data_IF_321742723427
#
_entry.id   IF_321742723427
#
_cell.length_a   1.000
_cell.length_b   1.000
_cell.length_c   1.000
_cell.angle_alpha   90.00
_cell.angle_beta   90.00
_cell.angle_gamma   90.00
#
_symmetry.space_group_name_H-M   'P 1'
#
loop_
_entity.id
_entity.type
_entity.pdbx_description
1 polymer ?
#
# COMPACT_ATOMS: atom_id res chain seq x y z
N UNK A 1 -3.99 15.06 -8.12
CA UNK A 1 -4.49 15.80 -8.86
C UNK A 1 -3.18 15.66 -10.45
N UNK A 2 -1.91 15.75 -10.41
CA UNK A 2 -0.42 15.46 -11.12
C UNK A 2 -0.61 14.08 -11.62
N UNK A 3 -0.61 13.06 -10.40
CA UNK A 3 -0.34 11.56 -10.33
C UNK A 3 -1.50 11.21 -11.42
N UNK A 4 -3.03 11.63 -10.65
CA UNK A 4 -4.29 10.80 -11.50
C UNK A 4 -3.85 11.25 -13.35
N UNK A 5 -3.50 12.67 -13.48
CA UNK A 5 -3.78 13.07 -14.86
C UNK A 5 -2.30 11.94 -15.41
N UNK A 6 -1.07 11.57 -14.79
CA UNK A 6 -0.50 10.97 -14.93
C UNK A 6 -0.63 9.12 -15.56
N UNK A 7 -1.20 8.89 -14.66
CA UNK A 7 -1.75 7.30 -14.23
C UNK A 7 -2.85 7.01 -15.96
N UNK A 8 -4.23 8.01 -15.60
CA UNK A 8 -5.15 8.00 -16.51
C UNK A 8 -4.63 8.35 -18.42
N UNK A 9 -3.56 8.89 -18.37
CA UNK A 9 -2.65 9.18 -19.69
C UNK A 9 -2.37 8.21 -19.82
N UNK A 10 -1.42 7.04 -19.16
CA UNK A 10 -0.67 6.13 -19.44
C UNK A 10 -1.45 4.81 -19.70
N UNK A 11 -2.98 4.48 -18.74
CA UNK A 11 -3.60 3.26 -19.46
C UNK A 11 -4.77 4.05 -20.75
N UNK A 12 -5.25 5.15 -20.70
CA UNK A 12 -5.87 5.82 -22.35
C UNK A 12 -4.85 5.60 -23.13
N UNK A 13 -3.59 5.52 -23.29
CA UNK A 13 -2.41 6.03 -24.09
C UNK A 13 -2.34 4.44 -24.73
N UNK A 14 -2.11 3.97 -24.02
CA UNK A 14 -2.18 2.24 -24.43
C UNK A 14 -2.93 1.54 -25.10
N UNK A 15 -4.28 1.90 -24.96
CA UNK A 15 -5.51 1.04 -25.40
C UNK A 15 -6.27 2.00 -26.80
N UNK A 16 -5.29 3.60 -26.86
CA UNK A 16 -6.03 4.09 -27.84
C UNK A 16 -5.00 3.91 -29.17
N UNK A 17 -3.68 3.68 -28.85
CA UNK A 17 -2.40 2.86 -29.78
C UNK A 17 -3.49 1.48 -30.83
N UNK A 18 -3.54 0.95 -30.13
CA UNK A 18 -4.48 -0.46 -30.68
C UNK A 18 -5.03 -0.47 -31.50
N UNK A 19 -6.19 0.63 -31.47
CA UNK A 19 -7.38 1.09 -32.32
C UNK A 19 -7.23 1.82 -33.68
N UNK A 20 -6.00 3.13 -33.35
CA UNK A 20 -5.46 4.07 -34.29
C UNK A 20 -4.56 3.14 -35.44
N UNK A 21 -4.28 2.59 -34.76
CA UNK A 21 -2.98 1.90 -35.96
C UNK A 21 -3.84 0.71 -37.68
N UNK A 22 -4.79 0.43 -36.65
CA UNK A 22 -5.28 -0.25 -37.56
C UNK A 22 -6.69 0.89 -39.07
N UNK A 23 -6.66 1.72 -38.62
CA UNK A 23 -7.46 3.04 -39.11
C UNK A 23 -6.31 3.46 -39.68
N UNK A 24 -5.36 3.61 -39.48
CA UNK A 24 -4.25 4.38 -40.30
C UNK A 24 -4.13 3.65 -41.57
N UNK A 25 -3.43 2.01 -41.44
CA UNK A 25 -2.79 1.63 -41.96
C UNK A 25 -3.66 1.46 -43.08
N UNK A 26 -5.36 1.41 -43.03
CA UNK A 26 -6.08 1.61 -44.58
C UNK A 26 -6.17 2.47 -45.18
N UNK A 27 -5.60 3.93 -44.52
CA UNK A 27 -6.04 5.43 -45.14
C UNK A 27 -4.68 5.31 -45.84
N UNK A 28 -3.30 4.59 -45.99
CA UNK A 28 -2.69 4.99 -46.79
C UNK A 28 -2.05 4.66 -47.87
N UNK A 29 -3.51 3.92 -48.23
CA UNK A 29 -3.20 3.43 -49.57
C UNK A 29 -3.61 4.69 -51.11
N UNK A 30 -3.88 6.10 -50.40
CA UNK A 30 -4.21 6.60 -51.29
C UNK A 30 -3.93 8.19 -51.15
N UNK A 31 -3.35 8.80 -51.46
CA UNK A 31 -2.88 10.09 -52.23
C UNK A 31 -1.47 10.77 -51.96
N UNK A 32 -1.17 11.51 -53.02
CA UNK A 32 0.01 11.41 -53.42
C UNK A 32 0.54 13.31 -52.88
N UNK A 33 1.80 13.18 -52.76
CA UNK A 33 3.10 13.70 -51.85
C UNK A 33 2.97 15.46 -51.97
N UNK A 34 3.26 15.74 -50.74
CA UNK A 34 3.49 17.20 -50.79
C UNK A 34 4.86 16.89 -50.54
N UNK A 35 6.07 17.85 -50.87
CA UNK A 35 7.43 17.56 -50.03
C UNK A 35 7.55 18.25 -49.06
N UNK A 36 7.33 17.36 -47.75
CA UNK A 36 7.62 18.20 -46.48
C UNK A 36 9.36 17.99 -46.28
N UNK A 37 9.89 18.66 -45.90
CA UNK A 37 11.42 18.68 -45.79
C UNK A 37 11.33 18.00 -44.17
N UNK A 38 12.05 17.00 -44.45
CA UNK A 38 12.11 15.61 -43.58
C UNK A 38 13.30 16.31 -42.57
N UNK A 39 13.18 16.74 -41.16
CA UNK A 39 14.03 17.41 -40.80
C UNK A 39 13.80 18.16 -39.53
N UNK A 40 12.43 19.28 -39.86
CA UNK A 40 12.30 20.66 -38.96
C UNK A 40 10.91 20.03 -37.85
N UNK A 41 10.53 18.87 -37.95
CA UNK A 41 9.51 18.39 -37.13
C UNK A 41 10.32 17.22 -36.10
N UNK A 42 10.41 18.04 -34.91
CA UNK A 42 10.36 17.21 -33.31
C UNK A 42 9.21 15.98 -33.65
N UNK A 43 9.62 14.93 -33.80
CA UNK A 43 8.65 13.89 -33.14
C UNK A 43 8.56 13.46 -31.56
N UNK A 44 7.16 14.49 -31.74
CA UNK A 44 6.63 15.12 -30.48
C UNK A 44 6.46 13.91 -29.77
N UNK A 45 5.63 12.62 -30.55
CA UNK A 45 5.41 11.55 -29.85
C UNK A 45 6.85 10.89 -28.99
N UNK A 46 8.06 10.33 -29.51
CA UNK A 46 9.05 10.01 -29.17
C UNK A 46 9.96 11.03 -28.25
N UNK A 47 9.29 12.51 -28.28
CA UNK A 47 10.26 13.27 -27.56
C UNK A 47 9.46 12.93 -25.91
N UNK A 48 8.04 13.45 -25.99
CA UNK A 48 7.25 13.04 -24.64
C UNK A 48 7.40 11.46 -24.39
N UNK A 49 7.28 10.50 -25.02
CA UNK A 49 7.30 9.53 -24.35
C UNK A 49 9.22 9.41 -23.62
N UNK A 50 10.16 9.80 -24.55
CA UNK A 50 11.41 9.73 -23.80
C UNK A 50 11.19 10.62 -22.78
N UNK A 51 10.32 11.51 -22.07
CA UNK A 51 10.48 12.72 -21.21
C UNK A 51 9.71 11.88 -19.99
N UNK A 52 8.57 11.42 -20.62
CA UNK A 52 7.62 10.59 -19.33
C UNK A 52 8.64 9.47 -18.82
N UNK A 53 9.16 8.62 -19.53
CA UNK A 53 10.25 7.68 -19.06
C UNK A 53 11.62 7.93 -18.53
N UNK A 54 11.85 9.47 -18.68
CA UNK A 54 12.95 9.95 -17.68
C UNK A 54 12.62 10.15 -16.42
N UNK A 55 11.75 10.89 -16.42
CA UNK A 55 11.31 11.26 -15.49
C UNK A 55 10.53 10.20 -14.28
N UNK A 56 10.05 9.25 -14.85
CA UNK A 56 9.64 8.12 -14.02
C UNK A 56 10.70 7.41 -13.44
N UNK A 57 12.11 7.15 -14.46
CA UNK A 57 13.52 6.27 -13.66
C UNK A 57 14.13 7.23 -13.05
N UNK A 58 13.67 8.98 -12.97
CA UNK A 58 14.76 9.78 -11.42
C UNK A 58 13.45 9.39 -10.58
N UNK A 59 12.03 9.18 -10.42
CA UNK A 59 10.68 9.38 -9.49
C UNK A 59 11.18 7.75 -8.79
N UNK A 60 11.10 6.55 -9.42
CA UNK A 60 11.09 5.28 -9.09
C UNK A 60 12.27 5.52 -7.44
N UNK A 61 13.42 6.14 -7.93
CA UNK A 61 14.81 6.14 -6.76
C UNK A 61 14.09 7.14 -6.11
N UNK A 62 12.93 7.87 -5.56
CA UNK A 62 13.10 8.75 -4.92
C UNK A 62 11.31 8.41 -3.99
N UNK A 63 10.76 7.36 -4.65
CA UNK A 63 9.29 7.40 -4.62
C UNK A 63 9.31 5.70 -3.92
N UNK A 64 10.01 5.19 -3.04
CA UNK A 64 10.08 3.42 -1.91
C UNK A 64 8.11 3.40 -1.81
N UNK A 65 7.53 2.74 -2.88
CA UNK A 65 6.29 2.26 -2.56
C UNK A 65 6.26 0.77 -2.70
N UNK A 66 6.06 0.35 -1.34
CA UNK A 66 6.01 -0.68 -1.42
C UNK A 66 4.49 -1.38 -1.39
N UNK A 67 3.99 -2.27 -2.80
CA UNK A 67 2.70 -2.53 -2.65
C UNK A 67 2.44 -3.87 -1.60
N UNK A 68 1.30 -3.43 -1.01
CA UNK A 68 1.33 -4.85 0.12
C UNK A 68 0.11 -6.04 -0.53
N UNK A 69 0.21 -7.03 -0.50
CA UNK A 69 -0.74 -7.91 -0.77
C UNK A 69 -0.99 -8.97 0.70
N UNK A 70 -2.37 -9.10 0.69
CA UNK A 70 -2.52 -9.76 2.40
C UNK A 70 -2.29 -11.21 1.99
N UNK A 71 -1.96 -11.87 3.15
CA UNK A 71 -1.53 -13.64 2.82
C UNK A 71 -2.90 -13.86 3.48
N UNK A 72 -3.53 -14.65 2.52
CA UNK A 72 -4.74 -15.88 3.16
C UNK A 72 -4.47 -17.00 4.18
N UNK A 73 -3.30 -17.20 4.30
CA UNK A 73 -2.84 -18.21 5.47
C UNK A 73 -2.47 -17.30 6.48
N UNK A 74 -2.30 -16.51 7.09
CA UNK A 74 -2.40 -15.77 8.23
C UNK A 74 -3.69 -15.28 8.93
N UNK A 75 -4.35 -14.66 7.68
CA UNK A 75 -5.71 -14.51 8.19
C UNK A 75 -6.49 -15.12 9.02
N UNK A 76 -6.55 -14.33 10.05
CA UNK A 76 -7.71 -14.88 11.26
C UNK A 76 -9.08 -15.66 10.59
N UNK A 77 -9.87 -16.77 10.61
CA UNK A 77 -10.81 -17.22 10.55
C UNK A 77 -11.82 -15.80 10.38
N UNK A 78 -12.41 -15.28 11.10
CA UNK A 78 -13.57 -14.27 11.13
C UNK A 78 -13.25 -13.15 10.02
N UNK A 79 -11.90 -12.59 9.12
CA UNK A 79 -11.18 -12.34 8.46
C UNK A 79 -12.02 -12.86 7.04
N UNK A 80 -12.69 -11.51 6.16
CA UNK A 80 -12.68 -11.89 4.63
C UNK A 80 -12.05 -11.14 4.21
N UNK A 81 -11.06 -11.27 3.17
CA UNK A 81 -9.89 -11.30 1.80
C UNK A 81 -10.72 -10.68 1.34
N UNK A 82 -10.55 -9.63 -0.01
CA UNK A 82 -10.89 -9.30 -1.00
C UNK A 82 -10.48 -10.46 -2.35
N UNK A 83 -10.63 -10.64 -3.33
CA UNK A 83 -10.49 -11.31 -4.17
C UNK A 83 -8.94 -11.12 -4.64
N UNK A 84 -8.33 -10.04 -4.82
CA UNK A 84 -7.46 -9.13 -5.33
C UNK A 84 -6.54 -8.96 -3.95
N UNK A 85 -7.00 -9.55 -3.00
CA UNK A 85 -5.91 -9.55 -1.85
C UNK A 85 -5.26 -8.13 -1.32
N UNK A 86 -6.06 -7.10 -1.14
CA UNK A 86 -6.15 -5.83 -1.11
C UNK A 86 -6.43 -5.42 -0.19
N UNK A 87 -8.13 -5.69 0.52
CA UNK A 87 -8.95 -5.37 1.27
C UNK A 87 -9.72 -6.45 2.41
N UNK A 88 -9.35 -5.81 3.41
CA UNK A 88 -9.93 -7.02 4.31
C UNK A 88 -11.16 -6.25 5.11
N UNK A 89 -12.11 -7.29 5.85
CA UNK A 89 -13.01 -7.34 6.35
C UNK A 89 -13.48 -8.23 7.42
N UNK A 90 -14.15 -7.93 8.36
CA UNK A 90 -14.27 -9.15 9.92
C UNK A 90 -15.75 -9.11 8.73
N UNK A 91 -16.10 -10.73 9.07
CA UNK A 91 -17.45 -10.90 9.32
C UNK A 91 -17.98 -11.20 10.49
N UNK A 92 -19.84 -11.58 9.59
CA UNK A 92 -20.25 -12.20 11.13
C UNK A 92 -20.01 -13.33 11.49
N UNK A 93 -19.22 -14.34 11.18
CA UNK A 93 -18.96 -15.66 11.09
C UNK A 93 -17.63 -16.20 11.00
N UNK A 94 -17.13 -17.08 11.32
CA UNK A 94 -16.11 -17.64 11.26
C UNK A 94 -15.98 -18.15 10.13
N UNK A 95 -14.78 -18.19 9.32
CA UNK A 95 -14.85 -19.03 8.10
C UNK A 95 -13.96 -20.88 8.35
N UNK A 96 -14.54 -21.95 7.76
CA UNK A 96 -13.53 -23.13 8.13
C UNK A 96 -12.87 -23.41 7.65
N UNK A 97 -11.39 -22.67 8.01
CA UNK A 97 -10.41 -22.25 7.92
C UNK A 97 -9.09 -23.48 8.49
N UNK A 98 -8.08 -24.37 7.60
CA UNK A 98 -7.27 -25.39 8.34
C UNK A 98 -6.55 -24.17 9.25
N UNK A 99 -5.93 -24.75 10.59
CA UNK A 99 -5.26 -24.40 11.88
C UNK A 99 -3.98 -24.77 11.44
N UNK A 100 -3.26 -24.05 9.94
CA UNK A 100 -1.95 -24.24 9.45
C UNK A 100 -1.36 -23.41 10.79
N UNK A 101 0.29 -23.69 11.27
CA UNK A 101 0.91 -22.87 11.86
C UNK A 101 0.96 -21.16 11.43
N UNK A 102 1.25 -20.50 10.57
CA UNK A 102 0.79 -18.99 10.15
C UNK A 102 -0.38 -18.60 10.46
N UNK A 103 -1.11 -19.26 10.77
CA UNK A 103 -2.73 -18.66 10.87
C UNK A 103 -2.93 -17.61 12.18
N UNK A 104 -3.24 -16.82 12.34
CA UNK A 104 -4.07 -16.06 13.25
C UNK A 104 -4.82 -16.18 14.03
N UNK A 105 -5.02 -17.03 15.06
CA UNK A 105 -6.26 -17.20 15.99
C UNK A 105 -6.46 -16.38 17.09
N UNK A 106 -5.40 -15.87 17.40
CA UNK A 106 -6.07 -15.24 18.97
C UNK A 106 -6.94 -14.00 18.86
N UNK A 107 -6.63 -13.43 17.46
CA UNK A 107 -6.98 -12.23 17.08
C UNK A 107 -7.50 -11.97 15.90
N UNK A 108 -8.53 -11.17 15.25
CA UNK A 108 -8.82 -10.38 14.54
C UNK A 108 -7.71 -9.34 13.53
N UNK A 109 -6.40 -10.64 13.24
CA UNK A 109 -5.57 -9.48 12.04
C UNK A 109 -5.28 -10.56 11.19
N UNK A 110 -4.37 -10.07 10.35
CA UNK A 110 -3.95 -10.53 8.83
C UNK A 110 -2.62 -9.35 8.64
N UNK A 111 -1.67 -10.36 8.64
CA UNK A 111 -0.05 -9.85 7.78
C UNK A 111 -0.16 -9.97 5.87
N UNK A 112 0.95 -8.73 5.92
CA UNK A 112 1.23 -8.75 4.13
C UNK A 112 1.76 -10.41 3.86
N UNK A 113 1.82 -10.47 2.29
CA UNK A 113 2.57 -12.28 1.86
C UNK A 113 4.04 -11.40 1.87
N UNK A 114 4.71 -10.71 1.76
CA UNK A 114 5.77 -9.90 1.57
C UNK A 114 6.57 -9.41 3.11
N UNK A 115 7.54 -9.74 3.45
CA UNK A 115 8.30 -8.92 4.44
C UNK A 115 9.68 -8.17 4.54
N UNK A 116 9.91 -7.65 4.99
CA UNK A 116 10.96 -6.84 4.80
C UNK A 116 12.62 -7.29 5.88
N UNK A 117 13.69 -7.23 5.35
CA UNK A 117 15.30 -7.38 6.51
C UNK A 117 15.70 -6.60 6.02
N UNK A 118 16.08 -5.52 5.31
CA UNK A 118 16.88 -4.41 4.99
C UNK A 118 16.06 -3.09 4.52
N UNK A 119 16.18 -1.92 4.51
CA UNK A 119 15.89 -0.55 3.41
C UNK A 119 14.81 0.16 4.11
N UNK A 120 14.21 1.00 3.13
CA UNK A 120 13.08 1.90 3.03
C UNK A 120 11.79 1.16 2.33
N UNK A 121 10.88 1.24 3.12
CA UNK A 121 9.26 0.57 2.66
C UNK A 121 8.74 1.44 3.07
N UNK A 122 7.40 2.17 2.01
CA UNK A 122 6.24 2.33 2.44
C UNK A 122 5.09 2.20 2.04
N UNK A 123 4.19 2.19 2.70
CA UNK A 123 2.62 1.91 1.86
C UNK A 123 1.46 2.79 2.63
N UNK A 124 0.46 2.59 2.21
CA UNK A 124 -0.89 3.73 2.51
C UNK A 124 -2.03 2.79 2.76
N UNK A 125 -2.54 2.45 3.74
CA UNK A 125 -4.07 1.88 4.30
C UNK A 125 -4.98 3.08 4.61
N UNK A 126 -6.47 2.60 4.03
CA UNK A 126 -7.28 3.24 4.03
C UNK A 126 -8.17 2.45 5.63
N UNK A 127 -7.99 3.21 6.19
CA UNK A 127 -8.52 3.18 7.18
C UNK A 127 -10.01 3.67 7.68
N UNK A 128 -10.57 4.86 6.92
CA UNK A 128 -11.86 5.21 6.63
C UNK A 128 -12.45 5.43 8.10
N UNK A 129 -13.82 5.48 8.56
CA UNK A 129 -14.63 6.11 9.73
C UNK A 129 -14.64 4.94 10.80
N UNK A 130 -13.79 3.42 10.41
CA UNK A 130 -13.53 2.60 10.89
C UNK A 130 -13.24 2.13 12.83
N UNK A 131 -14.08 2.44 13.48
CA UNK A 131 -14.20 2.82 14.66
C UNK A 131 -13.12 1.92 15.48
N UNK A 132 -12.03 0.79 14.86
CA UNK A 132 -11.10 0.40 15.63
C UNK A 132 -10.34 -0.41 14.75
N UNK A 133 -8.89 -0.27 14.40
CA UNK A 133 -8.02 -0.52 13.52
C UNK A 133 -6.67 -0.40 14.44
N UNK A 134 -6.05 -1.14 14.11
CA UNK A 134 -4.12 -1.41 14.14
C UNK A 134 -3.50 -1.42 12.71
N UNK A 135 -2.83 -0.71 12.76
CA UNK A 135 -1.76 -0.93 11.58
C UNK A 135 -0.15 -0.51 11.68
N UNK A 136 0.46 -1.45 11.24
CA UNK A 136 2.03 -0.86 11.81
C UNK A 136 2.79 -2.31 10.86
N UNK A 137 4.01 -2.70 11.55
CA UNK A 137 4.50 -4.27 11.34
C UNK A 137 4.71 -4.78 12.51
N UNK A 138 5.07 -6.09 12.21
CA UNK A 138 5.01 -7.65 13.09
C UNK A 138 6.44 -8.26 12.86
N UNK A 139 6.74 -8.76 13.96
CA UNK A 139 7.83 -10.04 13.56
C UNK A 139 7.71 -11.09 13.22
N UNK A 140 8.42 -12.22 12.45
CA UNK A 140 8.12 -13.03 11.65
C UNK A 140 7.60 -13.95 13.07
N UNK A 141 8.65 -14.47 13.91
CA UNK A 141 8.57 -15.08 15.00
C UNK A 141 7.39 -14.50 15.98
N UNK A 142 6.30 -14.35 15.55
CA UNK A 142 5.40 -13.88 16.68
C UNK A 142 4.29 -15.02 16.73
N UNK A 143 3.79 -14.54 18.44
CA UNK A 143 2.70 -15.57 18.57
C UNK A 143 1.66 -15.19 17.77
N UNK A 144 1.43 -16.42 17.07
CA UNK A 144 0.12 -16.18 16.68
C UNK A 144 -1.27 -16.75 17.05
N UNK A 145 -1.03 -17.42 17.94
CA UNK A 145 -2.07 -18.30 18.51
C UNK A 145 -2.10 -18.32 19.96
N UNK A 146 -1.64 -17.51 20.63
CA UNK A 146 -2.10 -17.34 22.03
C UNK A 146 -1.99 -15.68 22.27
N UNK A 147 -2.59 -15.24 23.44
CA UNK A 147 -2.82 -13.76 23.66
C UNK A 147 -1.37 -12.88 23.64
N UNK A 148 -1.93 -12.05 22.47
CA UNK A 148 -0.50 -11.26 22.16
C UNK A 148 -0.90 -9.47 22.37
N UNK A 149 -0.03 -9.06 23.60
CA UNK A 149 -0.59 -7.47 23.52
C UNK A 149 0.23 -6.87 22.07
N UNK A 150 -0.73 -6.23 21.37
CA UNK A 150 -0.14 -4.66 20.58
C UNK A 150 0.87 -4.27 21.42
N UNK A 151 2.29 -4.35 21.30
CA UNK A 151 3.44 -3.93 21.70
C UNK A 151 4.65 -3.97 21.06
N UNK A 152 5.47 -2.91 20.78
CA UNK A 152 7.12 -3.52 20.67
C UNK A 152 7.95 -4.21 21.67
N UNK A 153 7.56 -4.38 22.73
CA UNK A 153 8.12 -5.49 23.52
C UNK A 153 7.62 -7.26 23.25
N UNK A 154 6.44 -7.15 22.68
CA UNK A 154 6.10 -8.29 21.92
C UNK A 154 5.82 -8.62 20.00
N UNK A 155 7.06 -7.48 19.86
CA UNK A 155 7.50 -7.68 18.39
C UNK A 155 6.30 -6.96 17.89
N UNK A 156 5.52 -6.12 17.68
CA UNK A 156 4.69 -5.38 16.97
C UNK A 156 4.33 -3.88 17.10
N UNK A 157 4.86 -3.28 15.94
CA UNK A 157 5.24 -1.61 16.30
C UNK A 157 4.02 -1.40 15.51
N UNK A 158 2.92 -0.76 15.88
CA UNK A 158 1.67 -0.02 15.27
C UNK A 158 1.45 1.28 15.99
N UNK A 159 0.35 1.54 15.29
CA UNK A 159 -0.74 2.63 15.36
C UNK A 159 -2.13 2.06 15.61
N UNK A 160 -2.64 2.43 17.19
CA UNK A 160 -3.95 2.03 16.77
C UNK A 160 -4.83 3.23 17.24
N UNK A 161 -5.98 2.85 16.45
CA UNK A 161 -7.26 3.84 16.80
C UNK A 161 -8.13 2.72 17.52
N UNK A 162 -8.67 3.31 18.39
CA UNK A 162 -10.39 2.55 19.04
C UNK A 162 -11.09 4.05 19.25
N UNK A 163 -12.43 4.04 18.77
CA UNK A 163 -12.85 5.28 19.28
C UNK A 163 -12.83 6.45 19.14
N UNK A 164 -12.21 7.02 17.93
CA UNK A 164 -11.39 8.49 17.94
C UNK A 164 -10.15 8.66 18.92
N UNK A 165 -9.34 7.60 19.70
CA UNK A 165 -8.34 8.13 19.98
C UNK A 165 -7.46 6.93 19.46
N UNK A 166 -6.12 7.67 19.42
CA UNK A 166 -4.97 7.04 18.83
C UNK A 166 -4.20 6.51 19.71
N UNK A 167 -3.64 5.71 19.86
CA UNK A 167 -1.85 4.92 20.58
C UNK A 167 -1.31 4.50 20.28
N UNK A 168 -0.13 4.35 20.89
CA UNK A 168 0.90 3.72 20.39
C UNK A 168 1.13 2.00 20.91
N UNK A 169 0.60 1.71 21.41
CA UNK A 169 0.47 -0.06 21.73
C UNK A 169 1.50 -0.10 22.98
N UNK A 170 2.29 0.78 23.54
CA UNK A 170 3.17 1.23 24.93
C UNK A 170 2.18 1.44 26.10
N UNK A 171 1.12 1.93 25.90
CA UNK A 171 -0.40 2.74 27.01
C UNK A 171 -0.21 4.31 26.94
N UNK A 172 0.41 4.80 25.88
CA UNK A 172 0.47 6.01 25.60
C UNK A 172 -0.65 6.71 24.39
N UNK A 173 -1.22 7.56 24.74
CA UNK A 173 -1.97 8.14 23.56
C UNK A 173 -1.76 8.86 22.85
N UNK A 174 -1.73 8.91 21.65
CA UNK A 174 -0.82 9.81 20.66
C UNK A 174 -1.73 10.96 20.12
N UNK A 175 -1.69 12.34 20.55
CA UNK A 175 -2.12 13.47 20.52
C UNK A 175 -1.79 13.61 18.78
N UNK A 176 -3.65 13.43 18.12
CA UNK A 176 -3.62 14.04 17.09
C UNK A 176 -4.65 15.51 17.02
N UNK A 177 -4.43 15.97 15.77
CA UNK A 177 -5.30 16.95 15.78
C UNK A 177 -6.84 17.28 15.23
N UNK A 178 -6.97 16.04 14.06
CA UNK A 178 -8.42 15.97 13.20
C UNK A 178 -8.25 13.90 13.42
N UNK A 179 -9.08 13.56 12.99
CA UNK A 179 -9.34 12.35 12.18
C UNK A 179 -8.53 11.75 10.88
N UNK A 180 -7.97 10.44 10.75
CA UNK A 180 -7.34 10.25 9.57
C UNK A 180 -7.82 9.18 8.82
N UNK A 181 -8.66 9.19 7.12
CA UNK A 181 -9.34 8.39 7.17
C UNK A 181 -8.05 7.43 5.97
N UNK A 182 -7.06 8.00 5.70
CA UNK A 182 -5.83 7.36 5.81
C UNK A 182 -4.42 7.56 6.59
N UNK A 183 -3.52 6.21 6.35
CA UNK A 183 -2.61 6.14 6.92
C UNK A 183 -1.49 5.63 6.26
N UNK A 184 -0.15 6.76 6.07
CA UNK A 184 0.97 6.00 5.15
C UNK A 184 1.77 5.29 6.38
N UNK A 185 2.17 4.53 5.98
CA UNK A 185 3.71 3.32 7.48
C UNK A 185 4.48 3.55 6.11
N UNK A 186 5.67 3.77 7.44
CA UNK A 186 6.84 3.91 6.67
C UNK A 186 7.72 3.10 7.57
N UNK A 187 8.71 2.04 6.76
CA UNK A 187 9.48 1.30 7.11
C UNK A 187 10.85 1.96 6.92
N UNK A 188 11.47 2.69 7.84
CA UNK A 188 13.26 2.49 7.48
C UNK A 188 14.04 1.60 8.46
N UNK A 189 14.04 0.35 7.87
CA UNK A 189 14.74 -1.09 8.60
C UNK A 189 16.03 -0.78 9.48
N UNK A 190 16.82 -0.13 8.42
CA UNK A 190 18.56 0.18 8.77
C UNK A 190 18.60 0.87 9.81
N UNK A 191 17.64 2.08 9.90
CA UNK A 191 17.57 2.90 11.28
C UNK A 191 16.23 2.53 12.34
N UNK A 192 15.81 1.45 11.87
CA UNK A 192 15.21 1.12 13.35
C UNK A 192 13.88 1.89 13.25
N UNK A 193 13.22 2.49 12.14
CA UNK A 193 11.84 3.50 12.75
C UNK A 193 11.00 2.67 11.64
N UNK A 194 9.64 2.47 12.83
CA UNK A 194 8.50 2.73 12.24
C UNK A 194 8.01 3.84 11.96
N UNK A 195 7.04 4.36 11.09
CA UNK A 195 6.74 5.84 11.36
C UNK A 195 5.26 5.86 10.20
N UNK A 196 4.74 6.97 11.29
CA UNK A 196 3.14 6.83 10.74
C UNK A 196 2.60 8.64 10.44
N UNK A 197 2.33 8.38 8.85
CA UNK A 197 1.73 10.00 8.62
C UNK A 197 0.69 10.22 7.71
N UNK A 198 0.20 11.82 8.08
CA UNK A 198 -1.00 11.92 7.21
C UNK A 198 -0.81 11.62 5.78
N UNK A 199 -0.81 10.84 4.68
CA UNK A 199 -0.26 10.86 3.26
C UNK A 199 -0.76 11.87 2.09
N UNK A 200 -1.67 12.80 3.22
CA UNK A 200 -1.95 14.30 2.17
C UNK A 200 -0.76 15.54 2.42
N UNK A 201 -0.53 15.56 3.68
CA UNK A 201 0.52 16.86 3.61
C UNK A 201 1.64 16.35 4.49
N UNK A 202 1.92 14.88 4.22
CA UNK A 202 2.65 14.32 5.28
C UNK A 202 3.15 14.98 6.74
N UNK A 203 1.89 15.19 7.10
CA UNK A 203 2.12 15.26 8.80
C UNK A 203 2.53 14.43 10.10
N UNK A 204 3.37 14.50 9.94
CA UNK A 204 4.17 13.30 10.93
C UNK A 204 2.92 12.82 12.00
N UNK A 205 2.50 11.34 12.58
CA UNK A 205 1.76 11.46 13.74
C UNK A 205 2.61 10.59 14.63
N UNK A 206 3.49 9.39 14.61
CA UNK A 206 3.91 8.91 15.34
C UNK A 206 5.48 8.15 14.84
N UNK A 207 5.95 7.72 15.22
CA UNK A 207 7.64 7.18 14.84
C UNK A 207 7.37 5.92 16.03
N UNK A 208 7.70 4.67 16.16
CA UNK A 208 8.66 3.62 16.92
C UNK A 208 9.86 3.61 16.58
N UNK A 209 10.82 3.65 17.62
CA UNK A 209 12.32 2.91 17.40
C UNK A 209 12.39 1.56 18.01
N UNK A 210 13.27 1.14 16.92
CA UNK A 210 13.91 -0.61 17.98
C UNK A 210 15.20 -1.04 16.73
N UNK A 211 15.56 -1.83 17.77
CA UNK A 211 16.70 -2.80 16.94
C UNK A 211 15.76 -3.69 16.29
N UNK A 212 15.65 -3.86 15.04
CA UNK A 212 15.00 -4.93 14.19
C UNK A 212 16.32 -6.07 13.80
N UNK A 213 16.04 -7.45 14.18
CA UNK A 213 16.77 -8.51 14.07
C UNK A 213 16.09 -9.67 13.26
N UNK A 214 15.05 -9.58 12.64
CA UNK A 214 14.36 -10.22 12.01
C UNK A 214 14.02 -9.42 11.13
N UNK A 215 12.80 -10.82 9.89
CA UNK A 215 12.07 -9.97 8.67
C UNK A 215 10.81 -9.45 9.62
N UNK A 216 10.26 -8.45 9.05
CA UNK A 216 9.01 -8.12 9.58
C UNK A 216 8.04 -7.61 8.71
N UNK A 217 6.79 -8.26 8.72
CA UNK A 217 5.57 -8.23 7.68
C UNK A 217 4.60 -7.15 8.56
N UNK A 218 4.23 -6.58 7.33
CA UNK A 218 2.63 -5.77 6.96
C UNK A 218 1.74 -6.29 8.08
N UNK A 219 1.47 -5.50 9.11
CA UNK A 219 0.39 -6.02 10.11
C UNK A 219 -0.76 -4.94 10.01
N UNK A 220 -2.22 -5.82 10.15
CA UNK A 220 -3.34 -5.30 10.11
C UNK A 220 -4.17 -5.85 11.04
N UNK A 221 -5.08 -5.46 11.81
CA UNK A 221 -6.12 -5.44 12.96
C UNK A 221 -6.88 -4.85 12.97
N UNK A 222 -8.25 -5.80 12.87
CA UNK A 222 -9.46 -5.13 12.75
C UNK A 222 -10.28 -5.28 13.94
N UNK A 223 -10.74 -4.28 14.94
CA UNK A 223 -12.15 -4.15 15.62
C UNK A 223 -13.42 -4.93 15.28
N UNK A 224 -14.53 -5.06 15.90
CA UNK A 224 -16.19 -5.01 15.77
C UNK A 224 -16.42 -3.63 14.93
N UNK A 225 -16.12 -3.61 13.77
CA UNK A 225 -17.50 -2.82 12.53
C UNK A 225 -16.49 -2.75 11.51
N UNK A 226 -16.21 -3.94 10.36
CA UNK A 226 -16.63 -3.31 8.53
C UNK A 226 -15.25 -2.51 8.63
N UNK A 227 -14.11 -3.28 7.15
CA UNK A 227 -13.81 -2.98 6.21
C UNK A 227 -12.47 -1.89 6.36
N UNK A 228 -11.00 -2.38 5.63
CA UNK A 228 -10.12 -1.79 5.23
C UNK A 228 -9.85 -1.92 3.72
N UNK A 229 -9.38 -0.91 3.07
CA UNK A 229 -8.89 -1.18 2.13
C UNK A 229 -7.16 -0.62 1.92
N UNK A 230 -6.42 -1.78 1.61
CA UNK A 230 -5.07 -1.70 1.80
C UNK A 230 -4.69 -1.54 0.02
N UNK A 231 -4.87 -0.06 -0.40
CA UNK A 231 -4.57 0.10 -1.77
C UNK A 231 -2.71 0.03 -2.61
N UNK A 232 -2.92 -0.37 -3.25
CA UNK A 232 -1.88 -0.09 -4.13
C UNK A 232 -1.48 1.36 -4.19
N UNK A 233 -0.37 1.41 -4.32
CA UNK A 233 0.13 3.24 -4.01
C UNK A 233 -0.52 3.36 -5.40
N UNK A 234 -1.35 5.05 -5.20
CA UNK A 234 -1.24 6.33 -5.99
C UNK A 234 -1.67 6.20 -7.63
#
# INVERSE_FOLDING_TARGET
>A
YVFFILNVFMLCYVFHEHFCLDSYLKNLCSLSDPQLVSGVLIDVAKHLGNLSLRVWEKMKDQVHFSPVILDPNTANPCLYLSDDLTSVRKGDTDQQLPDNPERNTSSATVFGSEGFSSGKHSWEVEVGDHPAWNVGLVKESVDRKGDLPISPVCGIWCLLHHSGTYSNGVGETVKVKKSFQRIRVQLDYDRGEVSFYDPEDMTHIYTHRDTFTEKLFPFFGIGNAAIFLCWKGC
#
